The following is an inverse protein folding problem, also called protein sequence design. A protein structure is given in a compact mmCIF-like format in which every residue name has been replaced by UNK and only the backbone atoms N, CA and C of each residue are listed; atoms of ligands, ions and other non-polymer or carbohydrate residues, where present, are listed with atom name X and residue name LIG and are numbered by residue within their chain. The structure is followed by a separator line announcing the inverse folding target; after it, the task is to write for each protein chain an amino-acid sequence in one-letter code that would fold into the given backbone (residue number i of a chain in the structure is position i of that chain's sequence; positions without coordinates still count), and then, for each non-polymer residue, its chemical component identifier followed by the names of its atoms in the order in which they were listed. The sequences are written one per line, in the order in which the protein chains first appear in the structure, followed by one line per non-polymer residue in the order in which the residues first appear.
data_IF_435146149102
#
_entry.id   IF_435146149102
#
_cell.length_a   1.000
_cell.length_b   1.000
_cell.length_c   1.000
_cell.angle_alpha   90.00
_cell.angle_beta   90.00
_cell.angle_gamma   90.00
#
_symmetry.space_group_name_H-M   'P 1'
#
loop_
_entity.id
_entity.type
_entity.pdbx_description
1 polymer ?
#
# COMPACT_ATOMS: atom_id res chain seq x y z
N UNK A 1 -3.13 -10.36 13.93
CA UNK A 1 -1.61 -10.00 13.23
C UNK A 1 0.10 -10.25 13.08
N UNK A 2 0.22 -10.96 12.03
CA UNK A 2 1.47 -11.46 12.22
C UNK A 2 2.87 -10.47 11.85
N UNK A 3 3.82 -10.39 12.71
CA UNK A 3 4.87 -9.52 12.37
C UNK A 3 5.75 -10.23 11.05
N UNK A 4 6.04 -8.76 10.45
CA UNK A 4 6.20 -8.90 9.14
C UNK A 4 8.33 -9.23 9.26
N UNK A 5 8.58 -10.24 8.59
CA UNK A 5 9.69 -11.00 8.40
C UNK A 5 10.55 -9.97 8.15
N UNK A 6 10.72 -8.95 7.83
CA UNK A 6 11.91 -8.13 6.80
C UNK A 6 11.20 -6.78 6.19
N UNK A 7 11.54 -5.85 6.99
CA UNK A 7 10.82 -4.08 6.59
C UNK A 7 12.50 -3.92 5.28
N UNK A 8 11.86 -3.47 4.18
CA UNK A 8 12.78 -2.56 3.43
C UNK A 8 12.61 -1.67 2.47
N UNK A 9 13.22 -0.95 1.95
CA UNK A 9 12.53 0.39 1.42
C UNK A 9 11.39 0.31 0.73
N UNK A 10 11.55 -0.86 0.03
CA UNK A 10 10.07 -1.37 -0.63
C UNK A 10 9.10 -1.90 0.24
N UNK A 11 8.72 -2.01 1.46
CA UNK A 11 7.62 -2.10 2.70
C UNK A 11 7.44 -0.67 2.77
N UNK A 12 8.27 0.04 3.06
CA UNK A 12 8.37 1.36 3.50
C UNK A 12 7.36 2.52 2.42
N UNK A 13 8.01 2.26 0.94
CA UNK A 13 7.31 3.25 -0.03
C UNK A 13 5.71 2.68 -0.10
N UNK A 14 5.92 1.49 -0.41
CA UNK A 14 4.10 0.89 -0.51
C UNK A 14 3.03 1.19 0.54
N UNK A 15 3.66 1.17 1.90
CA UNK A 15 3.30 1.72 3.27
C UNK A 15 2.84 3.01 3.64
N UNK A 16 3.22 4.04 2.80
CA UNK A 16 3.01 5.44 2.93
C UNK A 16 2.20 5.75 1.62
N UNK A 17 2.30 5.38 0.64
CA UNK A 17 1.38 5.24 -0.92
C UNK A 17 -0.12 4.59 0.16
N UNK A 18 -0.52 3.56 0.74
CA UNK A 18 -1.37 2.84 1.37
C UNK A 18 -2.07 4.07 2.62
N UNK A 19 -0.70 4.49 2.95
CA UNK A 19 -1.12 5.63 4.63
C UNK A 19 -1.86 6.31 4.16
N UNK A 20 -1.67 7.54 2.68
CA UNK A 20 -1.79 8.79 2.08
C UNK A 20 -3.33 8.54 1.02
N UNK A 21 -4.00 7.39 1.37
CA UNK A 21 -4.77 7.24 0.43
C UNK A 21 -6.49 6.89 1.88
N UNK A 22 -7.34 7.81 1.48
CA UNK A 22 -8.64 7.77 1.94
C UNK A 22 -9.86 6.29 1.59
N UNK A 23 -9.60 5.87 0.31
CA UNK A 23 -9.97 4.80 -0.37
C UNK A 23 -9.33 4.07 -0.70
N UNK A 24 -9.37 2.70 -1.20
CA UNK A 24 -8.90 1.48 -1.37
C UNK A 24 -7.98 1.88 -2.95
N UNK A 25 -6.80 1.67 -2.78
CA UNK A 25 -6.20 1.77 -4.18
C UNK A 25 -5.69 0.62 -5.01
N UNK A 26 -5.91 0.80 -5.96
CA UNK A 26 -5.85 -0.07 -7.02
C UNK A 26 -4.31 -0.45 -7.15
N UNK A 27 -4.00 -2.43 -7.39
CA UNK A 27 -2.36 -2.28 -7.24
C UNK A 27 -1.88 -1.55 -8.48
N UNK A 28 -2.21 -1.62 -9.33
CA UNK A 28 -1.21 -0.49 -10.43
C UNK A 28 -1.13 0.37 -10.32
N UNK A 29 -1.88 0.88 -9.42
CA UNK A 29 -1.60 2.86 -8.92
C UNK A 29 -0.45 2.65 -7.94
N UNK A 30 -0.96 1.77 -7.14
CA UNK A 30 0.67 1.74 -5.56
C UNK A 30 1.82 1.35 -6.79
N UNK A 31 1.68 0.54 -7.84
CA UNK A 31 3.17 0.50 -8.60
C UNK A 31 3.68 1.93 -9.51
N UNK A 32 2.59 2.48 -9.92
CA UNK A 32 3.27 3.74 -10.14
C UNK A 32 3.61 4.47 -9.11
N UNK A 33 3.35 4.63 -8.21
CA UNK A 33 3.19 5.88 -7.00
C UNK A 33 4.81 5.33 -6.35
N UNK A 34 4.79 4.15 -6.26
CA UNK A 34 5.97 3.73 -5.78
C UNK A 34 7.26 3.84 -6.44
N UNK A 35 7.10 3.80 -7.44
CA UNK A 35 8.30 3.63 -8.69
C UNK A 35 8.54 2.30 -8.59
N UNK A 36 8.18 1.33 -8.41
CA UNK A 36 8.67 0.09 -8.07
C UNK A 36 8.06 -1.03 -8.99
N UNK A 37 8.74 -2.18 -9.56
CA UNK A 37 8.63 -3.07 -10.29
C UNK A 37 7.47 -3.82 -9.88
N UNK A 38 6.32 -4.45 -10.64
CA UNK A 38 5.34 -5.26 -10.46
C UNK A 38 5.84 -6.65 -9.20
N UNK A 39 6.78 -6.97 -10.10
CA UNK A 39 7.99 -8.35 -9.03
C UNK A 39 7.75 -8.51 -8.37
N UNK A 40 8.26 -6.61 -7.45
CA UNK A 40 8.60 -6.53 -5.89
C UNK A 40 7.21 -6.04 -5.01
N UNK A 41 6.29 -5.52 -5.71
CA UNK A 41 5.06 -4.84 -4.95
C UNK A 41 4.13 -5.86 -5.02
N UNK A 42 3.23 -6.77 -6.00
CA UNK A 42 2.21 -8.01 -6.04
C UNK A 42 2.94 -8.58 -4.72
N UNK A 43 4.19 -9.15 -4.55
CA UNK A 43 4.61 -10.21 -3.88
C UNK A 43 4.06 -9.77 -2.54
N UNK A 44 4.68 -8.36 -2.05
CA UNK A 44 4.88 -7.56 -0.89
C UNK A 44 3.47 -7.43 -0.56
N UNK A 45 3.11 -6.77 -1.34
CA UNK A 45 0.94 -6.52 -1.06
C UNK A 45 0.66 -8.59 -0.77
N UNK A 46 1.11 -9.40 -1.54
CA UNK A 46 0.45 -10.81 -0.66
C UNK A 46 0.58 -10.93 0.65
N UNK A 47 2.06 -10.36 0.82
CA UNK A 47 3.01 -10.52 2.20
C UNK A 47 2.19 -9.87 3.51
N UNK A 48 2.25 -8.36 2.90
CA UNK A 48 0.96 -7.40 3.91
C UNK A 48 -0.50 -8.10 4.19
N UNK A 49 -1.12 -8.44 3.29
CA UNK A 49 -2.55 -9.32 3.36
C UNK A 49 -2.45 -10.48 4.50
N UNK A 50 -1.16 -11.70 4.22
CA UNK A 50 -1.17 -12.45 5.31
C UNK A 50 -1.09 -12.16 6.31
N UNK A 51 0.14 -10.99 6.24
CA UNK A 51 0.47 -10.87 7.77
C UNK A 51 -0.87 -10.28 8.78
N UNK A 52 -1.51 -9.56 7.64
CA UNK A 52 -3.01 -9.17 8.45
C UNK A 52 -2.84 -7.58 8.16
N UNK A 53 -2.08 -6.74 8.01
CA UNK A 53 -1.77 -5.41 7.51
C UNK A 53 -2.45 -4.70 6.34
N UNK A 54 -2.72 -5.35 5.61
CA UNK A 54 -3.70 -4.58 4.37
C UNK A 54 -5.00 -5.32 3.86
N UNK A 55 -5.99 -5.86 3.58
CA UNK A 55 -6.82 -6.06 2.98
C UNK A 55 -7.28 -5.65 1.83
N UNK A 56 -7.83 -6.70 0.65
CA UNK A 56 -7.68 -6.90 -0.55
C UNK A 56 -9.25 -7.31 -1.31
N UNK A 57 -9.87 -6.28 -2.35
CA UNK A 57 -11.39 -6.66 -2.60
C UNK A 57 -11.06 -6.82 -3.79
N UNK A 58 -11.75 -7.71 -4.85
CA UNK A 58 -11.72 -7.47 -6.48
C UNK A 58 -13.07 -6.51 -6.06
N UNK A 59 -12.57 -5.79 -7.49
CA UNK A 59 -13.93 -4.38 -7.98
C UNK A 59 -14.58 -5.39 -8.79
N UNK A 60 -15.83 -5.73 -8.37
CA UNK A 60 -16.92 -6.71 -8.82
C UNK A 60 -17.79 -5.90 -9.49
N UNK A 61 -17.59 -4.20 -9.95
CA UNK A 61 -18.01 -3.11 -10.82
C UNK A 61 -18.49 -3.76 -12.19
N UNK A 62 -19.41 -4.65 -12.26
CA UNK A 62 -20.04 -5.77 -13.69
C UNK A 62 -20.11 -4.25 -14.91
N UNK A 63 -20.89 -3.42 -14.38
CA UNK A 63 -20.71 -1.94 -15.15
C UNK A 63 -19.69 -1.19 -15.89
N UNK A 64 -18.03 -1.73 -15.08
CA UNK A 64 -16.92 -1.02 -15.99
C UNK A 64 -16.38 -2.04 -16.75
N UNK A 65 -15.98 -1.14 -17.55
CA UNK A 65 -15.75 -1.99 -19.28
C UNK A 65 -13.99 -2.23 -18.83
N UNK A 66 -13.54 -3.20 -18.53
CA UNK A 66 -12.07 -3.65 -18.41
C UNK A 66 -11.59 -4.96 -17.63
N UNK A 67 -10.56 -5.05 -17.47
CA UNK A 67 -10.09 -6.15 -16.34
C UNK A 67 -10.79 -6.16 -15.22
N UNK A 68 -10.70 -6.51 -14.21
CA UNK A 68 -10.80 -6.75 -13.15
C UNK A 68 -9.90 -6.35 -12.17
N UNK A 69 -10.17 -5.57 -11.10
CA UNK A 69 -9.08 -4.70 -10.56
C UNK A 69 -9.04 -5.18 -8.89
N UNK A 70 -7.75 -5.61 -8.35
CA UNK A 70 -7.86 -5.32 -7.42
C UNK A 70 -7.47 -4.43 -6.10
N UNK A 71 -8.53 -4.33 -5.42
CA UNK A 71 -7.98 -2.64 -4.50
C UNK A 71 -7.50 -3.69 -3.44
N UNK A 72 -6.32 -2.26 -2.90
CA UNK A 72 -5.92 -2.61 -1.44
C UNK A 72 -6.03 -1.58 -0.86
N UNK A 73 -6.15 -1.72 0.30
CA UNK A 73 -5.90 -0.95 2.01
C UNK A 73 -5.35 -1.44 3.12
N UNK A 74 -5.05 -0.50 3.73
CA UNK A 74 -4.39 -1.09 5.40
C UNK A 74 -6.01 -1.12 6.31
N UNK A 75 -5.67 -2.28 6.96
CA UNK A 75 -6.47 -2.57 8.08
C UNK A 75 -6.50 -1.60 8.94
N UNK A 76 -7.43 -1.44 9.97
CA UNK A 76 -7.16 -0.41 11.34
C UNK A 76 -5.94 -0.61 12.28
N UNK A 77 -5.23 -1.79 12.26
CA UNK A 77 -4.40 -2.11 13.20
C UNK A 77 -3.01 -2.37 12.33
N UNK A 78 -3.17 -2.64 10.96
CA UNK A 78 -2.31 -2.25 9.58
C UNK A 78 -1.75 -0.94 9.50
N UNK A 79 -2.88 0.20 9.33
CA UNK A 79 -2.27 1.44 9.25
C UNK A 79 -1.52 1.91 10.90
N UNK A 80 -2.31 1.39 11.90
CA UNK A 80 -1.34 1.73 13.29
C UNK A 80 0.26 1.36 13.05
N UNK A 81 0.83 -0.21 12.68
CA UNK A 81 2.04 -0.27 12.52
C UNK A 81 2.78 0.35 11.43
N UNK A 82 1.95 0.45 10.35
CA UNK A 82 2.38 1.19 8.98
C UNK A 82 2.83 2.41 9.82
N UNK A 83 2.61 3.52 10.41
CA UNK A 83 3.00 4.40 10.59
C UNK A 83 4.31 4.81 11.74
N UNK A 84 4.44 3.49 12.61
CA UNK A 84 5.10 3.37 13.37
C UNK A 84 6.61 3.14 12.59
N UNK A 85 6.61 2.17 11.48
CA UNK A 85 7.30 1.40 10.45
C UNK A 85 8.11 2.76 9.81
N UNK A 86 6.74 3.68 8.79
CA UNK A 86 7.32 5.02 8.24
C UNK A 86 7.89 5.95 8.92
N UNK A 87 7.53 5.51 10.54
CA UNK A 87 7.97 7.21 11.29
C UNK A 87 9.72 6.49 11.69
N UNK A 88 10.06 5.26 11.73
CA UNK A 88 11.30 4.55 11.67
C UNK A 88 11.99 4.86 10.91
N UNK A 89 11.67 4.94 9.36
CA UNK A 89 12.07 4.63 8.52
C UNK A 89 12.61 6.18 7.97
N UNK A 90 12.02 7.45 8.19
CA UNK A 90 12.14 8.66 8.11
C UNK A 90 13.23 9.42 8.48
N UNK A 91 14.82 9.73 7.75
CA UNK A 91 15.54 10.64 8.08
C UNK A 91 14.41 12.11 8.27
N UNK A 92 14.60 13.27 8.83
CA UNK A 92 13.56 14.21 9.11
C UNK A 92 12.99 14.82 7.94
N UNK A 93 11.93 15.30 8.05
CA UNK A 93 10.65 15.06 6.94
C UNK A 93 10.41 16.06 5.70
N UNK A 94 11.37 15.06 4.76
CA UNK A 94 11.00 15.50 2.92
C UNK A 94 9.56 15.68 2.83
N UNK A 95 9.35 16.81 2.77
CA UNK A 95 7.67 17.35 2.49
C UNK A 95 7.89 17.10 0.89
N UNK A 96 6.62 16.13 0.19
CA UNK A 96 6.37 15.97 -1.21
C UNK A 96 4.74 16.73 -1.00
N UNK A 97 4.37 17.85 -2.10
CA UNK A 97 3.36 18.60 -2.21
C UNK A 97 2.15 17.62 -2.52
N UNK A 98 1.26 18.28 -1.81
CA UNK A 98 -0.33 17.57 -1.99
C UNK A 98 -0.74 18.07 -3.65
N UNK A 99 -0.46 17.60 -4.96
CA UNK A 99 -1.15 18.36 -5.75
C UNK A 99 -2.16 18.78 -6.00
N UNK A 100 -2.35 19.85 -6.49
CA UNK A 100 -3.99 20.78 -6.54
C UNK A 100 -4.59 20.34 -7.87
N UNK A 101 -5.79 20.57 -7.38
CA UNK A 101 -6.82 19.35 -8.64
C UNK A 101 -6.54 21.08 -9.95
#
# INVERSE_FOLDING_TARGET
MEPLQRIGKATVDVLEVLLGADEPRWGLEIIKLTGRPSGSVYPLLDRLERAGWVTSEWDDDAERRGPRRRMYRLTADGAAEARKVVARAAPEPRFVPRTAQ
#
